data_IF_994502755638
#
_entry.id   IF_994502755638
#
_cell.length_a   1.000
_cell.length_b   1.000
_cell.length_c   1.000
_cell.angle_alpha   90.00
_cell.angle_beta   90.00
_cell.angle_gamma   90.00
#
_symmetry.space_group_name_H-M   'P 1'
#
loop_
_entity.id
_entity.type
_entity.pdbx_description
1 polymer ?
#
# COMPACT_ATOMS: atom_id res chain seq x y z
N UNK A 1 9.83 13.05 9.41
CA UNK A 1 10.93 12.59 8.25
C UNK A 1 11.27 13.23 6.86
N UNK A 2 12.49 13.00 6.30
CA UNK A 2 12.51 13.26 4.72
C UNK A 2 12.46 11.62 3.77
N UNK A 3 11.29 11.39 3.53
CA UNK A 3 10.67 11.04 2.34
C UNK A 3 11.54 12.11 0.80
N UNK A 4 11.48 10.56 0.03
CA UNK A 4 11.75 11.54 -1.51
C UNK A 4 10.79 11.04 -2.58
N UNK A 5 10.08 11.67 -3.34
CA UNK A 5 9.29 11.70 -4.41
C UNK A 5 9.77 11.88 -5.72
N UNK A 6 9.44 10.59 -6.56
CA UNK A 6 9.75 10.45 -8.27
C UNK A 6 9.10 11.58 -9.25
N UNK A 7 10.14 12.31 -9.79
CA UNK A 7 9.89 13.44 -10.32
C UNK A 7 7.96 13.77 -11.10
N UNK A 8 7.85 12.42 -12.07
CA UNK A 8 6.29 12.49 -12.22
C UNK A 8 5.52 11.92 -10.96
N UNK A 9 5.49 12.11 -9.74
CA UNK A 9 4.53 12.06 -8.73
C UNK A 9 4.17 13.65 -8.13
N UNK A 10 5.21 14.57 -8.91
CA UNK A 10 4.99 16.14 -8.08
C UNK A 10 3.92 16.10 -7.60
N UNK A 11 2.78 16.09 -8.68
CA UNK A 11 1.45 16.38 -8.64
C UNK A 11 0.59 15.90 -6.85
N UNK A 12 1.20 15.11 -6.58
CA UNK A 12 0.33 14.24 -5.30
C UNK A 12 0.92 15.34 -4.28
N UNK A 13 1.92 16.05 -4.17
CA UNK A 13 2.71 16.80 -3.87
C UNK A 13 2.07 18.50 -3.38
N UNK A 14 0.75 18.73 -3.96
CA UNK A 14 -0.12 19.80 -3.58
C UNK A 14 -1.04 19.45 -2.50
N UNK A 15 -1.54 20.72 -1.63
CA UNK A 15 -2.02 20.44 -0.51
C UNK A 15 -3.04 19.66 -0.98
N UNK A 16 -3.84 19.00 -0.02
CA UNK A 16 -4.84 18.12 -0.10
C UNK A 16 -6.12 18.50 -0.29
N UNK A 17 -6.35 19.64 0.49
CA UNK A 17 -7.06 20.62 0.14
C UNK A 17 -7.74 20.52 -1.75
N UNK A 18 -6.68 21.31 -1.73
CA UNK A 18 -6.22 21.44 -3.66
C UNK A 18 -6.61 20.25 -4.44
N UNK A 19 -5.79 19.28 -3.91
CA UNK A 19 -5.83 18.22 -4.56
C UNK A 19 -7.90 17.73 -4.44
N UNK A 20 -8.48 17.60 -3.53
CA UNK A 20 -10.09 17.19 -3.39
C UNK A 20 -10.83 17.98 -4.40
N UNK A 21 -10.31 19.73 -4.03
CA UNK A 21 -10.95 20.38 -4.62
C UNK A 21 -11.25 20.34 -6.61
N UNK A 22 -10.17 19.74 -6.72
CA UNK A 22 -9.74 19.71 -8.13
C UNK A 22 -10.54 18.56 -8.65
N UNK A 23 -11.02 17.80 -7.90
CA UNK A 23 -11.78 16.14 -8.18
C UNK A 23 -13.37 16.29 -7.16
N UNK A 24 -14.27 16.94 -7.46
CA UNK A 24 -15.44 17.35 -6.86
C UNK A 24 -16.86 16.43 -6.97
N UNK A 25 -16.07 14.97 -7.61
CA UNK A 25 -16.63 13.71 -7.92
C UNK A 25 -16.41 13.19 -6.93
N UNK A 26 -15.38 13.11 -5.56
CA UNK A 26 -15.25 12.37 -4.96
C UNK A 26 -15.87 12.96 -3.37
N UNK A 27 -16.04 12.29 -2.50
CA UNK A 27 -16.13 12.51 -1.45
C UNK A 27 -15.22 12.16 -0.18
N UNK A 28 -14.24 11.27 -0.67
CA UNK A 28 -13.31 10.46 0.25
C UNK A 28 -12.22 10.18 -0.77
N UNK A 29 -10.96 10.50 0.04
CA UNK A 29 -9.18 9.86 -0.62
C UNK A 29 -9.14 8.54 0.05
N UNK A 30 -8.21 7.86 -0.55
CA UNK A 30 -7.78 6.62 0.71
C UNK A 30 -6.06 6.83 -0.35
N UNK A 31 -5.10 6.07 0.42
CA UNK A 31 -3.95 5.25 -0.29
C UNK A 31 -3.76 4.42 0.15
N UNK A 32 -2.82 3.89 -0.63
CA UNK A 32 -2.08 2.17 -0.22
C UNK A 32 -0.33 2.13 -0.94
N UNK A 33 0.16 1.56 0.11
CA UNK A 33 1.27 1.11 -0.01
C UNK A 33 1.63 -0.26 -0.62
N UNK A 34 2.44 -0.36 -1.21
CA UNK A 34 3.28 -1.10 -1.75
C UNK A 34 4.80 -1.80 -1.60
N UNK A 35 5.21 -2.39 -0.66
CA UNK A 35 6.19 -2.18 -0.15
C UNK A 35 6.92 -3.96 -0.77
N UNK A 36 7.82 -3.55 -1.39
CA UNK A 36 9.03 -4.71 -1.45
C UNK A 36 10.50 -5.11 -1.10
N UNK A 37 10.51 -6.21 -0.99
CA UNK A 37 11.90 -6.44 -0.41
C UNK A 37 12.53 -7.24 -1.72
N UNK A 38 14.02 -6.73 -1.83
CA UNK A 38 14.45 -7.00 -2.89
C UNK A 38 16.07 -7.64 -1.94
N UNK A 39 15.99 -7.98 -1.27
CA UNK A 39 16.90 -8.52 -0.13
C UNK A 39 17.04 -10.05 -1.03
N UNK A 40 15.80 -11.24 -1.19
CA UNK A 40 15.64 -12.15 -1.48
C UNK A 40 15.77 -12.44 -3.29
N UNK A 41 16.23 -13.25 -4.18
CA UNK A 41 16.25 -13.23 -5.48
C UNK A 41 14.88 -13.03 -5.80
N UNK A 42 14.19 -13.65 -5.16
CA UNK A 42 12.45 -13.35 -5.56
C UNK A 42 11.87 -12.63 -5.14
N UNK A 43 11.28 -11.25 -5.61
CA UNK A 43 10.66 -9.98 -5.24
C UNK A 43 9.53 -10.18 -4.04
N UNK A 44 9.41 -10.19 -3.24
CA UNK A 44 8.24 -10.11 -1.93
C UNK A 44 7.39 -8.70 -1.69
N UNK A 45 6.21 -8.81 -1.56
CA UNK A 45 5.59 -7.96 -1.14
C UNK A 45 5.05 -7.87 0.01
N UNK A 46 5.15 -7.00 1.11
CA UNK A 46 4.53 -6.78 2.16
C UNK A 46 2.79 -7.08 2.35
N UNK A 47 2.20 -8.07 2.87
CA UNK A 47 0.69 -7.81 2.96
C UNK A 47 0.34 -8.03 4.45
N UNK A 48 -0.44 -6.94 4.66
CA UNK A 48 -1.24 -7.31 5.96
C UNK A 48 -2.38 -7.77 6.35
N UNK A 49 -3.06 -8.84 7.02
CA UNK A 49 -4.11 -9.56 7.39
C UNK A 49 -4.95 -8.71 8.07
N UNK A 50 -6.36 -8.22 7.49
CA UNK A 50 -7.26 -7.45 8.25
C UNK A 50 -7.78 -8.27 9.81
N UNK A 51 -7.77 -7.64 10.57
CA UNK A 51 -8.25 -8.17 12.26
C UNK A 51 -9.67 -8.51 12.15
N UNK A 52 -9.36 -9.70 12.72
CA UNK A 52 -11.43 -10.47 12.35
C UNK A 52 -12.48 -9.27 13.14
N UNK A 53 -12.27 -8.34 13.78
CA UNK A 53 -12.94 -7.60 14.54
C UNK A 53 -13.20 -5.96 13.60
N UNK A 54 -12.32 -6.16 12.47
CA UNK A 54 -12.40 -5.06 11.49
C UNK A 54 -13.36 -5.37 10.12
N UNK A 55 -13.80 -4.56 9.55
CA UNK A 55 -14.14 -4.77 8.09
C UNK A 55 -13.42 -5.51 7.63
N UNK A 56 -14.03 -6.61 6.32
CA UNK A 56 -13.72 -7.33 5.39
C UNK A 56 -12.60 -8.48 6.58
N UNK A 57 -12.96 -8.46 7.55
CA UNK A 57 -12.26 -9.54 8.19
C UNK A 57 -11.59 -10.60 7.20
N UNK A 58 -10.50 -10.92 7.44
CA UNK A 58 -9.30 -11.86 7.73
C UNK A 58 -8.65 -11.33 6.19
N UNK A 59 -9.21 -10.92 5.46
CA UNK A 59 -8.78 -9.82 3.92
C UNK A 59 -7.33 -9.72 3.61
N UNK A 60 -6.50 -9.80 3.22
CA UNK A 60 -5.12 -9.47 3.09
C UNK A 60 -5.11 -8.26 1.81
N UNK A 61 -4.13 -7.21 2.52
CA UNK A 61 -3.87 -5.71 1.29
C UNK A 61 -2.59 -5.54 1.34
N UNK A 62 -2.18 -4.56 1.14
CA UNK A 62 -1.02 -3.67 1.86
C UNK A 62 -1.47 -2.86 3.07
N UNK A 63 -0.29 -1.80 3.01
CA UNK A 63 -0.59 -0.86 3.99
C UNK A 63 -1.56 0.21 3.48
N UNK A 64 -2.48 0.42 4.30
CA UNK A 64 -3.08 2.05 3.72
C UNK A 64 -4.07 2.10 4.34
N UNK A 65 -4.73 3.18 4.53
CA UNK A 65 -6.38 3.73 4.97
C UNK A 65 -6.64 4.91 4.50
N UNK A 66 -7.68 5.92 5.06
CA UNK A 66 -8.27 7.01 4.56
C UNK A 66 -7.55 8.33 4.53
N UNK A 67 -7.37 9.15 3.98
CA UNK A 67 -6.81 10.68 4.04
C UNK A 67 -7.53 11.21 4.91
N UNK A 68 -7.30 12.00 5.63
CA UNK A 68 -7.76 13.08 7.00
C UNK A 68 -7.42 14.37 6.38
N UNK A 69 -8.62 15.19 6.05
CA UNK A 69 -8.35 16.38 5.35
C UNK A 69 -7.93 17.60 6.28
N UNK A 70 -8.17 17.13 7.39
CA UNK A 70 -7.75 18.41 8.81
C UNK A 70 -6.45 18.05 8.71
N UNK A 71 -5.41 17.27 9.02
CA UNK A 71 -3.86 16.53 9.29
C UNK A 71 -3.20 16.42 8.31
N UNK A 72 -3.86 15.52 7.43
CA UNK A 72 -2.27 15.52 6.22
C UNK A 72 -2.58 16.15 5.38
N UNK A 73 -1.52 17.21 4.91
CA UNK A 73 -1.24 17.92 4.13
C UNK A 73 -0.94 17.87 2.68
N UNK A 74 -0.72 16.43 2.57
CA UNK A 74 -0.63 16.28 0.73
C UNK A 74 -1.37 15.02 0.83
N UNK A 75 -1.31 14.41 -0.10
CA UNK A 75 -1.95 13.04 -0.12
C UNK A 75 -1.17 11.77 0.07
N UNK A 76 0.49 12.17 -0.65
CA UNK A 76 1.57 11.27 0.27
C UNK A 76 1.99 11.45 1.23
N UNK A 77 1.57 12.83 2.08
CA UNK A 77 1.62 12.45 3.74
C UNK A 77 0.46 11.44 4.49
N UNK A 78 -0.41 11.64 3.78
CA UNK A 78 -1.44 10.24 3.75
C UNK A 78 -1.15 9.14 3.99
N UNK A 79 -0.48 8.95 2.71
CA UNK A 79 0.55 7.18 2.33
C UNK A 79 1.13 7.21 3.48
N UNK A 80 1.99 8.28 4.06
CA UNK A 80 3.14 7.90 5.05
C UNK A 80 3.16 7.58 6.36
N UNK A 81 1.81 8.42 6.48
CA UNK A 81 1.12 8.30 7.78
C UNK A 81 0.71 6.94 8.52
N UNK A 82 -0.07 6.37 7.04
CA UNK A 82 -0.67 5.08 6.99
C UNK A 82 0.43 3.62 6.73
N UNK A 83 1.06 4.02 6.09
CA UNK A 83 2.45 3.30 6.14
C UNK A 83 2.67 3.27 7.41
N UNK A 84 3.29 4.34 8.25
CA UNK A 84 3.74 3.95 9.59
C UNK A 84 2.73 3.51 10.76
N UNK A 85 1.53 3.53 10.31
CA UNK A 85 0.63 3.52 11.63
C UNK A 85 0.54 1.78 11.71
N UNK A 86 0.19 1.29 10.69
CA UNK A 86 -0.18 0.24 10.45
C UNK A 86 0.83 -1.24 10.06
N UNK A 87 2.17 -0.54 9.96
CA UNK A 87 3.61 -1.65 9.76
C UNK A 87 4.72 -1.04 10.43
N UNK A 88 4.69 -0.33 11.10
CA UNK A 88 5.55 0.47 11.98
C UNK A 88 6.84 0.84 11.22
N UNK A 89 7.00 1.08 9.45
CA UNK A 89 7.50 1.36 8.22
C UNK A 89 7.78 2.71 8.14
N UNK A 90 9.21 2.88 7.96
CA UNK A 90 8.93 4.63 7.69
C UNK A 90 9.49 4.81 5.99
N UNK A 91 8.36 5.37 5.12
CA UNK A 91 8.83 5.73 3.91
C UNK A 91 10.02 6.27 3.72
N UNK A 92 10.69 5.82 2.95
CA UNK A 92 12.35 6.42 2.24
C UNK A 92 11.67 7.29 0.61
N UNK A 93 11.36 6.44 -0.11
CA UNK A 93 11.03 6.39 -1.47
C UNK A 93 9.42 6.51 -1.78
N UNK A 94 8.87 7.16 -2.78
CA UNK A 94 7.74 7.02 -3.62
C UNK A 94 7.83 6.63 -5.00
N UNK A 95 7.87 5.90 -5.50
CA UNK A 95 8.63 4.90 -6.74
C UNK A 95 7.54 5.25 -7.99
N UNK A 96 6.26 4.97 -7.72
CA UNK A 96 5.37 4.74 -8.67
C UNK A 96 3.87 4.50 -8.13
N UNK A 97 3.01 5.27 -8.81
CA UNK A 97 1.51 4.82 -8.87
C UNK A 97 0.89 3.58 -9.49
N UNK A 98 0.66 2.85 -9.23
CA UNK A 98 -0.30 1.30 -9.26
C UNK A 98 -1.16 1.90 -10.09
N UNK A 99 -1.99 2.21 -9.35
CA UNK A 99 -3.41 2.19 -9.47
C UNK A 99 -4.10 3.51 -8.74
N UNK A 100 -5.56 3.65 -9.30
CA UNK A 100 -6.46 4.47 -8.88
C UNK A 100 -7.78 3.85 -9.32
N UNK A 101 -8.19 3.00 -7.93
CA UNK A 101 -9.54 2.64 -7.62
C UNK A 101 -10.46 3.26 -7.21
N UNK A 102 -11.53 3.32 -7.83
CA UNK A 102 -12.82 4.46 -7.76
C UNK A 102 -13.91 3.38 -7.17
N UNK A 103 -14.60 3.59 -6.10
CA UNK A 103 -16.12 2.95 -5.66
C UNK A 103 -16.89 3.79 -5.55
N UNK A 104 -18.29 3.06 -5.08
CA UNK A 104 -19.22 3.77 -4.28
C UNK A 104 -19.74 2.94 -2.73
N UNK A 105 -19.26 3.48 -1.63
CA UNK A 105 -19.21 3.30 0.01
C UNK A 105 -21.02 3.39 0.20
N UNK A 106 -21.70 2.54 0.76
CA UNK A 106 -23.45 3.10 1.12
C UNK A 106 -23.71 2.73 2.43
N UNK A 107 -23.91 4.03 3.00
CA UNK A 107 -23.87 4.21 4.01
C UNK A 107 -25.42 3.57 4.78
N UNK A 108 -24.95 2.99 6.00
CA UNK A 108 -26.04 2.04 6.79
C UNK A 108 -27.56 2.40 6.94
N UNK A 109 -27.15 4.54 7.15
CA UNK A 109 -28.57 5.70 7.34
C UNK A 109 -29.34 5.99 6.06
N UNK A 110 -28.50 5.27 4.57
CA UNK A 110 -28.76 5.66 3.25
C UNK A 110 -27.96 6.66 3.02
N UNK A 111 -27.46 7.34 1.49
CA UNK A 111 -26.81 7.80 1.02
C UNK A 111 -25.79 7.26 0.87
N UNK A 112 -24.98 7.83 -0.51
CA UNK A 112 -23.95 7.16 -1.08
C UNK A 112 -22.59 8.04 -1.14
N UNK A 113 -21.37 7.74 -0.60
CA UNK A 113 -20.51 8.36 -1.28
C UNK A 113 -19.41 7.42 -2.35
N UNK A 114 -18.72 8.45 -3.01
CA UNK A 114 -18.20 8.04 -3.76
C UNK A 114 -16.26 8.12 -3.32
N UNK A 115 -16.00 6.98 -3.75
CA UNK A 115 -14.45 7.25 -3.09
C UNK A 115 -13.50 6.96 -4.02
N UNK A 116 -12.13 7.35 -3.83
CA UNK A 116 -10.62 7.81 -4.61
C UNK A 116 -9.75 6.75 -3.79
N UNK A 117 -9.43 5.62 -3.73
CA UNK A 117 -7.63 5.13 -3.85
C UNK A 117 -6.86 5.15 -4.87
N UNK A 118 -5.51 5.92 -3.74
CA UNK A 118 -4.58 5.95 -4.69
C UNK A 118 -3.24 5.31 -4.25
N UNK A 119 -2.80 3.85 -5.38
CA UNK A 119 -2.01 2.62 -4.33
C UNK A 119 -0.31 2.91 -5.05
N UNK A 120 0.29 2.80 -4.43
CA UNK A 120 1.58 3.63 -4.91
C UNK A 120 2.86 2.22 -4.58
N UNK A 121 3.40 1.73 -5.15
CA UNK A 121 4.95 1.67 -4.83
C UNK A 121 5.75 2.22 -4.06
N UNK A 122 6.37 2.14 -2.84
CA UNK A 122 7.48 2.59 -2.06
C UNK A 122 8.56 1.83 -1.78
N UNK A 123 9.42 2.61 -1.33
CA UNK A 123 10.38 1.82 -0.51
C UNK A 123 10.44 2.50 1.13
N UNK A 124 11.18 1.50 1.77
CA UNK A 124 10.76 1.94 3.61
C UNK A 124 12.49 2.14 3.73
N UNK A 125 12.62 3.11 4.91
CA UNK A 125 14.14 3.33 5.23
C UNK A 125 14.82 1.59 5.65
N UNK A 126 13.95 0.63 6.94
CA UNK A 126 14.43 -0.46 7.08
C UNK A 126 14.95 -1.77 6.38
N UNK A 127 14.41 -1.52 5.09
CA UNK A 127 14.78 -1.91 4.22
C UNK A 127 16.35 -2.03 3.71
N UNK A 128 17.13 -0.97 4.15
CA UNK A 128 18.05 -0.86 3.87
C UNK A 128 18.83 -0.34 5.52
N UNK A 129 20.19 -1.26 5.39
CA UNK A 129 21.01 -1.47 6.65
C UNK A 129 22.64 -0.93 6.10
N UNK A 130 23.15 -0.64 7.73
CA UNK A 130 24.47 0.24 7.13
C UNK A 130 25.85 -0.87 7.52
N UNK A 131 26.53 -1.04 6.96
CA UNK A 131 27.58 -2.37 7.30
C UNK A 131 28.34 -1.67 6.64
N UNK A 132 29.93 -1.50 7.44
CA UNK A 132 31.27 -1.20 6.75
C UNK A 132 31.33 0.06 5.84
N UNK A 133 30.54 0.88 6.22
CA UNK A 133 30.60 1.99 5.68
C UNK A 133 29.77 1.90 3.92
N UNK A 134 28.97 0.71 4.35
CA UNK A 134 28.13 0.80 2.80
C UNK A 134 26.72 0.55 3.18
N UNK A 135 25.66 0.64 2.52
CA UNK A 135 24.46 0.66 2.29
C UNK A 135 24.46 -0.74 1.97
N UNK A 136 23.21 -1.59 2.56
CA UNK A 136 23.18 -3.12 2.04
C UNK A 136 21.78 -3.06 2.32
N UNK A 137 21.03 -4.16 1.78
CA UNK A 137 20.02 -4.70 1.91
C UNK A 137 19.38 -5.36 2.92
N UNK A 138 18.63 -4.99 3.99
CA UNK A 138 18.35 -5.97 5.06
C UNK A 138 17.28 -7.26 4.91
N UNK A 139 18.03 -8.44 5.21
CA UNK A 139 17.32 -9.91 4.84
C UNK A 139 15.91 -9.45 4.56
N UNK A 140 14.81 -9.98 3.86
CA UNK A 140 13.13 -9.68 4.55
C UNK A 140 12.78 -10.18 5.34
N UNK A 141 13.10 -10.95 6.06
CA UNK A 141 12.77 -11.52 7.50
C UNK A 141 13.42 -11.12 8.79
N UNK A 142 14.09 -10.30 8.48
CA UNK A 142 14.47 -9.01 9.69
C UNK A 142 14.26 -8.15 9.41
N UNK A 143 13.32 -7.37 8.38
CA UNK A 143 12.46 -6.19 8.55
C UNK A 143 11.32 -6.08 9.12
N UNK A 144 11.87 -4.94 10.54
CA UNK A 144 10.61 -5.18 11.46
C UNK A 144 9.57 -4.81 11.45
N UNK A 145 8.50 -5.64 10.93
CA UNK A 145 7.54 -5.18 10.61
C UNK A 145 6.41 -4.70 12.05
N UNK A 146 5.31 -4.32 12.38
CA UNK A 146 4.70 -3.62 14.21
C UNK A 146 3.24 -3.49 12.97
N UNK A 147 2.37 -4.64 13.36
CA UNK A 147 1.03 -4.28 12.95
C UNK A 147 0.76 -3.36 13.70
N UNK A 148 -0.25 -2.93 14.02
CA UNK A 148 -1.45 -2.23 14.46
C UNK A 148 -2.42 -2.95 14.89
N UNK A 149 -2.65 -3.69 16.14
CA UNK A 149 -3.05 -4.78 16.29
C UNK A 149 -5.18 -4.54 16.46
N UNK A 150 -5.30 -3.13 16.16
CA UNK A 150 -6.85 -3.31 16.13
C UNK A 150 -7.14 -3.16 14.92
N UNK A 151 -6.36 -3.01 13.81
CA UNK A 151 -6.60 -3.05 12.37
C UNK A 151 -6.31 -4.40 11.50
N UNK A 152 -5.05 -4.44 12.57
CA UNK A 152 -4.06 -6.26 11.49
C UNK A 152 -3.90 -6.88 12.31
N UNK A 153 -4.09 -8.20 12.03
CA UNK A 153 -3.67 -9.29 13.30
C UNK A 153 -2.72 -10.43 12.65
N UNK A 154 -2.07 -10.09 11.09
CA UNK A 154 -0.94 -10.97 10.94
C UNK A 154 -0.29 -10.06 9.67
N UNK A 155 0.76 -10.68 9.18
CA UNK A 155 1.83 -9.92 8.07
C UNK A 155 2.49 -11.28 7.37
N UNK A 156 2.94 -10.70 6.09
CA UNK A 156 3.51 -12.22 5.24
C UNK A 156 4.23 -11.39 4.18
N UNK A 157 5.35 -11.70 3.67
CA UNK A 157 5.84 -11.40 2.75
C UNK A 157 5.78 -12.03 1.27
N UNK A 158 5.06 -11.85 0.34
CA UNK A 158 4.11 -12.81 -0.14
C UNK A 158 4.92 -13.00 -1.24
N UNK A 159 5.08 -13.67 -2.76
CA UNK A 159 5.54 -13.67 -3.29
C UNK A 159 4.36 -13.58 -4.61
N UNK A 160 4.27 -13.59 -6.27
CA UNK A 160 4.07 -13.37 -6.79
C UNK A 160 3.13 -14.46 -6.63
N UNK A 161 3.95 -15.91 -7.11
CA UNK A 161 3.22 -16.93 -7.38
C UNK A 161 1.81 -17.26 -6.30
N UNK A 162 2.51 -16.71 -5.20
CA UNK A 162 1.03 -17.13 -4.10
C UNK A 162 -0.11 -16.75 -4.15
N UNK A 163 0.78 -14.89 -4.77
CA UNK A 163 -1.07 -14.16 -4.86
C UNK A 163 -1.76 -14.88 -6.54
N UNK A 164 -1.36 -14.81 -6.92
CA UNK A 164 -1.73 -15.41 -8.72
C UNK A 164 -2.68 -16.72 -8.15
N UNK A 165 -2.34 -18.08 -7.18
CA UNK A 165 -2.57 -18.68 -6.60
C UNK A 165 -3.71 -18.68 -5.57
N UNK A 166 -4.08 -17.52 -5.17
CA UNK A 166 -5.28 -16.76 -4.32
C UNK A 166 -6.42 -16.02 -5.02
N UNK A 167 -5.94 -16.02 -6.16
CA UNK A 167 -6.89 -15.44 -7.12
C UNK A 167 -7.32 -16.56 -7.65
N UNK A 168 -6.68 -17.87 -8.27
CA UNK A 168 -7.04 -18.84 -9.44
C UNK A 168 -8.09 -19.93 -8.21
N UNK A 169 -7.51 -20.29 -6.97
CA UNK A 169 -7.83 -21.15 -6.24
C UNK A 169 -8.37 -20.46 -4.81
N UNK A 170 -9.49 -21.45 -4.15
CA UNK A 170 -9.44 -21.02 -2.97
C UNK A 170 -8.68 -22.19 -1.98
N UNK A 171 -7.51 -22.36 -2.68
CA UNK A 171 -6.68 -22.90 -1.70
C UNK A 171 -5.06 -22.21 -1.48
N UNK A 172 -5.02 -20.97 -2.09
CA UNK A 172 -4.15 -19.95 -2.49
C UNK A 172 -4.15 -19.36 -0.84
N UNK A 173 -2.91 -19.19 -0.05
CA UNK A 173 -2.52 -18.26 1.36
C UNK A 173 -3.44 -17.28 1.62
N UNK A 174 -3.54 -16.31 0.75
CA UNK A 174 -4.61 -15.00 1.22
C UNK A 174 -5.79 -15.12 0.34
N UNK A 175 -6.68 -14.61 1.08
CA UNK A 175 -8.03 -14.41 1.12
C UNK A 175 -8.02 -12.57 0.59
N UNK A 176 -8.38 -12.25 -0.19
CA UNK A 176 -8.63 -11.15 -1.55
C UNK A 176 -10.40 -10.91 -0.56
N UNK A 177 -10.79 -9.07 -0.82
CA UNK A 177 -12.20 -8.75 -1.05
C UNK A 177 -12.39 -9.19 -2.56
N UNK A 178 -13.59 -9.47 -2.32
CA UNK A 178 -14.41 -9.62 -3.66
C UNK A 178 -13.98 -9.12 -4.52
N UNK A 179 -14.02 -9.17 -6.07
CA UNK A 179 -13.72 -8.32 -6.88
C UNK A 179 -14.93 -7.31 -7.14
N UNK A 180 -15.87 -7.16 -6.71
CA UNK A 180 -17.28 -5.97 -6.60
C UNK A 180 -16.64 -5.37 -5.64
N UNK A 181 -16.01 -5.51 -4.27
CA UNK A 181 -15.34 -4.72 -3.24
C UNK A 181 -13.90 -4.07 -3.51
N UNK A 182 -13.33 -4.23 -4.64
CA UNK A 182 -12.16 -4.07 -4.66
C UNK A 182 -11.31 -4.52 -5.63
N UNK A 183 -10.62 -4.01 -6.34
CA UNK A 183 -9.18 -4.60 -6.85
C UNK A 183 -8.11 -4.61 -6.42
N UNK A 184 -8.44 -5.03 -5.10
CA UNK A 184 -6.61 -5.66 -4.16
C UNK A 184 -5.90 -6.14 -5.20
N UNK A 185 -6.20 -8.04 -5.29
CA UNK A 185 -5.22 -8.67 -5.62
C UNK A 185 -4.52 -8.46 -7.60
N UNK A 186 -5.43 -8.21 -8.74
CA UNK A 186 -5.33 -7.05 -9.56
C UNK A 186 -3.87 -5.90 -9.31
N UNK A 187 -4.44 -5.43 -8.54
CA UNK A 187 -3.29 -3.87 -8.30
C UNK A 187 -2.21 -4.29 -7.22
N UNK A 188 -2.24 -5.56 -6.56
CA UNK A 188 -0.80 -5.97 -6.02
C UNK A 188 0.03 -6.94 -7.42
N UNK A 189 -0.39 -7.56 -8.24
CA UNK A 189 0.06 -8.10 -9.52
C UNK A 189 0.62 -7.31 -10.54
N UNK A 190 -0.32 -6.02 -10.49
CA UNK A 190 0.31 -5.00 -10.98
C UNK A 190 1.51 -3.88 -10.65
N UNK A 191 1.66 -4.37 -9.49
CA UNK A 191 3.02 -3.80 -8.79
C UNK A 191 3.73 -4.93 -8.83
N UNK A 192 3.51 -6.33 -8.81
CA UNK A 192 4.73 -7.01 -9.54
C UNK A 192 5.29 -6.63 -10.63
N UNK A 193 4.54 -6.34 -11.54
CA UNK A 193 4.72 -6.21 -12.74
C UNK A 193 5.88 -4.90 -13.03
N UNK A 194 5.48 -3.77 -11.99
CA UNK A 194 5.97 -2.47 -11.85
C UNK A 194 7.60 -2.89 -11.63
N UNK A 195 7.88 -3.68 -10.90
CA UNK A 195 9.10 -3.83 -10.19
C UNK A 195 9.57 -4.33 -10.73
N UNK A 196 9.45 -5.94 -11.54
CA UNK A 196 9.87 -6.36 -12.51
C UNK A 196 10.46 -5.71 -13.57
N UNK A 197 9.17 -5.00 -13.99
CA UNK A 197 10.08 -4.09 -15.13
C UNK A 197 10.98 -3.01 -14.99
N UNK A 198 11.48 -2.37 -13.09
CA UNK A 198 12.33 -2.00 -13.13
C UNK A 198 13.80 -2.77 -12.65
N UNK A 199 13.40 -3.64 -12.40
CA UNK A 199 14.70 -4.47 -12.19
C UNK A 199 15.46 -4.80 -13.57
N UNK A 200 14.89 -5.26 -14.55
CA UNK A 200 14.99 -5.61 -16.11
C UNK A 200 15.60 -4.37 -16.76
N UNK A 201 15.62 -3.28 -16.44
CA UNK A 201 15.68 -2.74 -16.99
C UNK A 201 17.61 -1.53 -16.77
N UNK A 202 17.80 -2.11 -15.08
CA UNK A 202 18.91 -1.98 -14.49
C UNK A 202 20.35 -2.54 -14.89
#
# INVERSE_FOLDING_TARGET
MTYTVAPHLEYFTIPLTDFAAARPEFEGFGVGAYIFSHADPTPRILLLQRALTDSMPGCWEGPGGACELDTDKTLLDSLVRETLEESGLHVSHIIDLVAVDCWEHHHRGGGKIRLAKYSFVIEVQEALGWSAGKQQLVPTLQIPVQLDPLEHQKFDWAIKEDVLLSIQSLNGPYRFPLPLIGHQAPNILRAFELVEQRESKN
#
